data_IF_537595773615
#
_entry.id   IF_537595773615
#
_cell.length_a   1.000
_cell.length_b   1.000
_cell.length_c   1.000
_cell.angle_alpha   90.00
_cell.angle_beta   90.00
_cell.angle_gamma   90.00
#
_symmetry.space_group_name_H-M   'P 1'
#
loop_
_entity.id
_entity.type
_entity.pdbx_description
1 polymer ?
#
# COMPACT_ATOMS: atom_id res chain seq x y z
N UNK A 1 4.27 7.42 5.31
CA UNK A 1 4.19 6.63 7.30
C UNK A 1 4.90 4.99 6.58
N UNK A 2 5.93 4.77 7.28
CA UNK A 2 6.60 3.83 7.32
C UNK A 2 6.40 2.89 8.14
N UNK A 3 5.37 1.74 8.38
CA UNK A 3 5.00 0.81 9.08
C UNK A 3 5.93 -0.21 9.23
N UNK A 4 6.92 -0.49 10.12
CA UNK A 4 7.76 -1.20 10.37
C UNK A 4 7.82 -2.20 11.59
N UNK A 5 6.32 -2.28 12.40
CA UNK A 5 6.18 -3.08 13.76
C UNK A 5 5.76 -3.95 13.39
N UNK A 6 6.17 -5.18 14.33
CA UNK A 6 5.78 -6.15 14.14
C UNK A 6 4.23 -6.78 14.30
N UNK A 7 3.50 -6.23 13.84
CA UNK A 7 1.88 -6.34 13.67
C UNK A 7 1.03 -7.12 12.56
N UNK A 8 0.39 -7.52 12.97
CA UNK A 8 -0.54 -7.84 11.35
C UNK A 8 -0.68 -6.94 10.57
N UNK A 9 -1.18 -7.57 9.15
CA UNK A 9 -1.15 -6.79 8.05
C UNK A 9 -2.89 -5.79 8.60
N UNK A 10 -3.82 -7.18 8.63
CA UNK A 10 -5.27 -5.64 9.12
C UNK A 10 -4.71 -4.97 11.01
N UNK A 11 -4.11 -5.22 11.43
CA UNK A 11 -3.62 -4.21 12.44
C UNK A 11 -3.29 -2.94 12.14
N UNK A 12 -2.00 -2.76 10.77
CA UNK A 12 -1.34 -1.62 10.00
C UNK A 12 -2.64 -1.13 9.19
N UNK A 13 -3.07 -1.81 8.50
CA UNK A 13 -4.58 -1.03 7.53
C UNK A 13 -5.43 -0.43 8.54
N UNK A 14 -6.00 -0.73 10.06
CA UNK A 14 -6.86 0.06 10.41
C UNK A 14 -5.96 0.80 10.88
N UNK A 15 -4.67 1.08 11.52
CA UNK A 15 -3.89 2.32 11.82
C UNK A 15 -3.84 3.48 11.04
N UNK A 16 -3.43 2.63 9.25
CA UNK A 16 -3.24 3.65 8.60
C UNK A 16 -4.87 4.44 7.78
N UNK A 17 -5.98 3.17 7.89
CA UNK A 17 -7.03 4.15 7.65
C UNK A 17 -7.35 4.93 9.03
N UNK A 18 -7.24 4.88 10.25
CA UNK A 18 -7.34 5.49 10.96
C UNK A 18 -6.77 7.26 11.39
N UNK A 19 -5.49 7.13 10.67
CA UNK A 19 -4.73 8.23 10.62
C UNK A 19 -4.92 8.92 9.17
N UNK A 20 -5.85 8.86 8.42
CA UNK A 20 -6.50 9.55 7.17
C UNK A 20 -5.25 9.20 5.91
N UNK A 21 -4.47 7.95 5.74
CA UNK A 21 -3.53 8.06 4.97
C UNK A 21 -4.69 8.13 3.54
N UNK A 22 -4.03 8.66 2.35
CA UNK A 22 -4.87 9.17 1.04
C UNK A 22 -4.46 7.78 0.45
N UNK A 23 -2.90 6.98 0.30
CA UNK A 23 -2.53 6.31 -0.58
C UNK A 23 -1.78 4.90 0.55
N UNK A 24 -2.32 3.49 0.51
CA UNK A 24 -1.87 2.73 1.13
C UNK A 24 -1.36 2.07 -0.10
N UNK A 25 0.19 1.51 0.16
CA UNK A 25 1.26 0.77 -0.33
C UNK A 25 1.63 -0.49 0.49
N UNK A 26 1.05 -1.53 -0.13
CA UNK A 26 1.14 -2.96 0.56
C UNK A 26 2.00 -3.79 -0.29
N UNK A 27 3.70 -3.83 0.30
CA UNK A 27 4.57 -4.87 -0.06
C UNK A 27 4.45 -6.10 0.21
N UNK A 28 4.12 -7.12 -0.56
CA UNK A 28 4.24 -8.78 -0.51
C UNK A 28 4.90 -9.48 -1.11
N UNK A 29 5.25 -10.62 -1.35
CA UNK A 29 5.66 -11.49 -1.92
C UNK A 29 5.02 -12.03 -2.75
N UNK A 30 3.58 -11.74 -3.02
CA UNK A 30 2.65 -12.05 -4.31
C UNK A 30 3.09 -10.63 -5.09
N UNK A 31 2.68 -9.14 -4.64
CA UNK A 31 2.86 -8.49 -5.44
C UNK A 31 4.65 -8.26 -6.35
N UNK A 32 5.35 -8.76 -5.19
CA UNK A 32 7.17 -8.77 -5.93
C UNK A 32 7.08 -9.42 -6.84
N UNK A 33 6.26 -11.17 -6.57
CA UNK A 33 6.28 -11.72 -7.57
C UNK A 33 5.68 -10.84 -9.25
N UNK A 34 4.59 -10.09 -9.06
CA UNK A 34 3.77 -9.76 -10.28
C UNK A 34 4.68 -8.35 -11.00
N UNK A 35 6.01 -8.18 -10.00
CA UNK A 35 6.69 -7.26 -10.87
C UNK A 35 6.43 -5.57 -9.54
N UNK A 36 5.12 -6.03 -9.02
CA UNK A 36 5.35 -4.81 -8.47
C UNK A 36 4.70 -4.43 -7.15
N UNK A 37 4.06 -2.97 -6.78
CA UNK A 37 3.73 -2.76 -5.45
C UNK A 37 2.66 -2.43 -5.91
N UNK A 38 1.31 -3.45 -4.55
CA UNK A 38 0.24 -3.15 -4.47
C UNK A 38 -0.06 -2.07 -3.56
N UNK A 39 -1.11 -1.30 -4.46
CA UNK A 39 -1.28 0.44 -4.08
C UNK A 39 -2.62 0.50 -4.10
N UNK A 40 -3.54 1.08 -3.12
CA UNK A 40 -4.87 1.43 -2.95
C UNK A 40 -5.27 2.72 -2.36
N UNK A 41 -5.99 3.55 -3.03
CA UNK A 41 -6.01 4.85 -2.65
C UNK A 41 -7.15 4.89 -1.98
N UNK A 42 -7.29 5.59 -0.58
CA UNK A 42 -8.47 5.63 0.54
C UNK A 42 -9.86 5.73 -0.03
N UNK A 43 -10.20 6.09 -0.97
CA UNK A 43 -11.60 6.49 -1.53
C UNK A 43 -11.89 5.38 -2.88
N UNK A 44 -11.04 4.50 -2.99
CA UNK A 44 -10.83 3.61 -3.93
C UNK A 44 -11.52 2.01 -3.20
N UNK A 45 -12.20 1.56 -3.25
CA UNK A 45 -12.50 -0.29 -2.81
C UNK A 45 -11.28 -0.89 -3.83
N UNK A 46 -10.94 -1.06 -4.72
CA UNK A 46 -9.70 -1.83 -5.73
C UNK A 46 -8.44 -1.46 -5.09
N UNK A 47 -7.68 -2.53 -5.01
CA UNK A 47 -6.30 -2.29 -5.47
C UNK A 47 -5.55 -2.23 -6.59
N UNK A 48 -4.27 -1.74 -6.79
CA UNK A 48 -3.94 -1.93 -8.67
C UNK A 48 -2.33 -2.54 -7.69
N UNK A 49 -1.93 -3.74 -8.59
CA UNK A 49 -0.37 -3.34 -8.78
C UNK A 49 0.24 -2.78 -10.06
N UNK A 50 1.40 -1.66 -9.15
CA UNK A 50 1.75 -0.78 -9.91
C UNK A 50 3.41 -1.02 -10.31
N UNK A 51 4.22 -0.58 -11.00
CA UNK A 51 5.63 -1.09 -11.34
C UNK A 51 6.40 -0.01 -9.92
N UNK A 52 7.68 -0.48 -9.39
CA UNK A 52 8.27 0.50 -8.29
C UNK A 52 8.86 1.65 -9.11
N UNK A 53 8.91 1.74 -10.20
CA UNK A 53 9.50 2.77 -10.75
C UNK A 53 8.28 3.90 -11.31
N UNK A 54 7.20 3.24 -11.45
CA UNK A 54 5.64 4.07 -11.58
C UNK A 54 5.04 4.38 -10.52
N UNK A 55 5.44 4.35 -9.16
CA UNK A 55 4.87 4.50 -7.52
C UNK A 55 4.75 5.87 -7.60
N UNK A 56 6.31 6.60 -7.79
CA UNK A 56 6.52 7.71 -7.29
C UNK A 56 5.29 8.74 -8.36
N UNK A 57 5.25 8.44 -9.43
CA UNK A 57 4.41 9.59 -10.34
C UNK A 57 2.76 9.85 -10.02
N UNK A 58 2.61 8.22 -8.80
CA UNK A 58 1.07 8.20 -8.40
C UNK A 58 0.73 8.75 -7.58
N UNK A 59 2.22 8.97 -6.24
CA UNK A 59 1.64 9.76 -5.03
C UNK A 59 2.18 11.02 -5.13
N UNK A 60 2.81 12.00 -6.32
CA UNK A 60 2.71 13.38 -6.59
C UNK A 60 1.28 13.89 -6.19
#
# INVERSE_FOLDING_TARGET
>A
LYDDRLVSAGEKFSDADLIGIPYRVIISEKSLKQGGLEVKKRNEKESRIISLEKIIDILK
#
